data_IF_700424704569
#
_entry.id   IF_700424704569
#
_cell.length_a   1.000
_cell.length_b   1.000
_cell.length_c   1.000
_cell.angle_alpha   90.00
_cell.angle_beta   90.00
_cell.angle_gamma   90.00
#
_symmetry.space_group_name_H-M   'P 1'
#
loop_
_entity.id
_entity.type
_entity.pdbx_description
1 polymer ?
#
# COMPACT_ATOMS: atom_id res chain seq x y z
N UNK A 1 34.67 14.45 -11.55
CA UNK A 1 34.29 15.14 -12.63
C UNK A 1 32.72 14.32 -13.10
N UNK A 2 31.71 14.41 -13.40
CA UNK A 2 30.61 14.21 -13.60
C UNK A 2 29.21 14.61 -12.88
N UNK A 3 29.54 15.67 -11.94
CA UNK A 3 28.66 16.41 -11.80
C UNK A 3 27.37 16.56 -12.42
N UNK A 4 25.87 16.09 -12.61
CA UNK A 4 24.80 16.93 -13.38
C UNK A 4 23.50 17.67 -13.06
N UNK A 5 23.40 18.77 -13.71
CA UNK A 5 22.56 19.30 -12.86
C UNK A 5 21.06 19.54 -14.41
N UNK A 6 19.97 20.28 -13.97
CA UNK A 6 18.90 20.96 -14.30
C UNK A 6 18.97 22.03 -14.35
N UNK A 7 18.86 22.71 -15.36
CA UNK A 7 18.93 24.47 -16.01
C UNK A 7 17.76 24.33 -16.95
N UNK A 8 16.48 25.39 -16.48
CA UNK A 8 15.20 25.57 -17.49
C UNK A 8 14.84 24.24 -18.17
N UNK A 9 15.23 22.56 -17.64
CA UNK A 9 14.03 21.38 -17.72
C UNK A 9 15.52 20.66 -18.56
N UNK A 10 16.34 21.11 -19.03
CA UNK A 10 17.62 20.65 -19.75
C UNK A 10 18.97 20.26 -18.66
N UNK A 11 19.32 19.00 -18.97
CA UNK A 11 20.17 17.95 -18.34
C UNK A 11 21.49 18.63 -18.88
N UNK A 12 22.93 19.19 -18.00
CA UNK A 12 23.49 19.33 -18.23
C UNK A 12 24.97 18.93 -17.49
N UNK A 13 26.50 17.97 -18.11
CA UNK A 13 27.23 17.86 -17.15
C UNK A 13 28.40 17.94 -17.39
N UNK A 14 28.89 18.54 -16.53
CA UNK A 14 30.61 18.76 -16.93
C UNK A 14 31.32 17.42 -17.06
N UNK A 15 32.05 17.95 -17.78
CA UNK A 15 32.60 17.33 -19.25
C UNK A 15 34.38 17.13 -18.41
N UNK A 16 34.85 18.13 -18.45
CA UNK A 16 36.27 18.66 -18.23
C UNK A 16 36.19 20.30 -17.56
N UNK A 17 37.26 20.70 -17.23
CA UNK A 17 37.28 22.17 -16.70
C UNK A 17 38.56 22.82 -17.46
N UNK A 18 38.39 23.94 -18.18
CA UNK A 18 39.10 24.10 -19.35
C UNK A 18 40.47 25.24 -19.00
N UNK A 19 39.67 26.07 -17.45
CA UNK A 19 40.76 27.05 -16.92
C UNK A 19 40.17 27.39 -15.33
N UNK A 20 40.54 28.23 -14.56
CA UNK A 20 40.05 28.61 -13.21
C UNK A 20 38.53 28.63 -12.99
N UNK A 21 38.59 29.34 -14.24
CA UNK A 21 36.80 30.03 -13.84
C UNK A 21 35.77 29.45 -15.01
N UNK A 22 36.32 28.56 -16.01
CA UNK A 22 35.62 27.99 -17.03
C UNK A 22 35.43 26.38 -17.06
N UNK A 23 34.34 26.15 -17.59
CA UNK A 23 33.80 24.52 -17.30
C UNK A 23 33.33 24.33 -19.34
N UNK A 24 33.74 23.00 -19.91
CA UNK A 24 33.11 22.23 -20.49
C UNK A 24 31.91 21.72 -19.97
N UNK A 25 30.63 21.75 -20.42
CA UNK A 25 29.46 21.62 -20.26
C UNK A 25 28.62 20.76 -21.33
N UNK A 26 28.24 19.40 -21.03
CA UNK A 26 27.55 18.83 -22.52
C UNK A 26 26.42 18.74 -21.62
N UNK A 27 25.05 19.51 -22.98
CA UNK A 27 23.82 19.33 -23.18
C UNK A 27 23.23 17.82 -23.31
N UNK A 28 23.17 17.02 -22.17
CA UNK A 28 22.68 15.62 -22.31
C UNK A 28 21.50 15.33 -23.43
N UNK A 29 20.62 16.48 -23.84
CA UNK A 29 19.51 15.91 -24.77
C UNK A 29 20.24 16.52 -26.20
N UNK A 30 21.24 17.14 -26.53
CA UNK A 30 21.29 17.67 -28.22
C UNK A 30 23.16 17.35 -27.94
N UNK A 31 23.18 16.27 -27.01
CA UNK A 31 24.81 16.07 -27.09
C UNK A 31 26.05 17.29 -27.69
N UNK A 32 25.64 18.27 -27.15
CA UNK A 32 26.44 19.46 -27.75
C UNK A 32 27.42 20.07 -26.35
N UNK A 33 28.89 20.31 -26.93
CA UNK A 33 29.62 20.86 -25.56
C UNK A 33 29.32 22.49 -26.16
N UNK A 34 28.98 23.38 -24.76
CA UNK A 34 28.73 24.73 -24.38
C UNK A 34 30.44 25.26 -23.39
N UNK A 35 30.45 26.00 -23.42
CA UNK A 35 31.20 26.55 -22.41
C UNK A 35 30.57 27.74 -21.51
N UNK A 36 30.76 27.03 -20.12
CA UNK A 36 30.11 28.14 -18.98
C UNK A 36 31.21 28.66 -18.15
N UNK A 37 30.73 29.91 -17.52
CA UNK A 37 31.60 30.33 -16.59
C UNK A 37 31.59 29.99 -14.87
N UNK A 38 31.84 29.89 -13.93
CA UNK A 38 31.67 29.42 -12.73
C UNK A 38 30.83 30.43 -12.32
N UNK A 39 30.74 31.97 -12.49
CA UNK A 39 29.99 32.78 -11.86
C UNK A 39 28.69 32.36 -12.89
N UNK A 40 28.34 32.04 -14.07
CA UNK A 40 26.90 31.68 -14.34
C UNK A 40 26.56 30.80 -13.83
N UNK A 41 26.96 29.48 -14.04
CA UNK A 41 26.73 28.63 -12.60
C UNK A 41 25.96 28.70 -11.63
N UNK A 42 27.04 29.71 -11.06
CA UNK A 42 26.73 30.12 -9.34
C UNK A 42 25.00 30.89 -9.24
N UNK A 43 25.17 31.85 -10.19
CA UNK A 43 24.11 32.50 -10.45
C UNK A 43 22.95 31.89 -11.03
N UNK A 44 22.41 30.96 -12.02
CA UNK A 44 21.55 29.95 -11.64
C UNK A 44 21.41 28.80 -10.59
N UNK A 45 22.20 28.64 -9.60
CA UNK A 45 21.89 28.17 -8.87
C UNK A 45 21.24 29.22 -7.79
N UNK A 46 21.70 30.16 -7.43
CA UNK A 46 21.15 30.88 -6.15
C UNK A 46 19.69 31.59 -7.12
N UNK A 47 19.68 31.95 -8.42
CA UNK A 47 17.99 32.06 -8.66
C UNK A 47 17.30 30.88 -8.74
N UNK A 48 17.53 29.71 -8.58
CA UNK A 48 17.14 28.73 -8.60
C UNK A 48 16.35 28.03 -10.04
N UNK A 49 17.22 28.81 -10.65
CA UNK A 49 16.43 28.23 -12.19
C UNK A 49 17.59 26.77 -12.52
N UNK A 50 19.11 26.28 -11.75
CA UNK A 50 19.44 25.56 -11.71
C UNK A 50 19.56 24.50 -10.60
N UNK A 51 19.50 23.21 -10.64
CA UNK A 51 19.03 22.45 -9.26
C UNK A 51 20.52 21.28 -9.78
N UNK A 52 21.32 20.66 -9.00
CA UNK A 52 22.28 19.73 -9.01
C UNK A 52 21.40 18.31 -8.87
N UNK A 53 21.57 17.26 -9.63
CA UNK A 53 21.49 15.79 -9.81
C UNK A 53 22.05 15.56 -8.30
N UNK A 54 21.62 15.25 -7.20
CA UNK A 54 22.58 14.32 -6.27
C UNK A 54 23.10 12.84 -6.89
N UNK A 55 24.64 13.03 -7.06
CA UNK A 55 25.17 11.67 -7.53
C UNK A 55 25.71 11.03 -6.84
N UNK A 56 24.84 10.90 -5.36
CA UNK A 56 25.28 9.64 -4.36
C UNK A 56 23.75 8.46 -4.26
N UNK A 57 24.13 7.92 -4.96
CA UNK A 57 23.59 6.62 -5.59
C UNK A 57 23.12 5.56 -4.61
N UNK A 58 22.34 6.72 -3.58
CA UNK A 58 21.02 5.73 -2.22
C UNK A 58 20.03 6.16 -3.08
N UNK A 59 18.97 5.21 -3.19
CA UNK A 59 17.74 5.64 -3.76
C UNK A 59 17.45 6.35 -1.91
N UNK A 60 17.51 7.83 -2.53
CA UNK A 60 16.96 8.51 -0.94
C UNK A 60 15.24 7.64 -1.67
N UNK A 61 14.81 7.07 -0.97
CA UNK A 61 13.27 6.68 -1.12
C UNK A 61 12.67 7.97 -1.76
N UNK A 62 12.19 8.40 -2.79
CA UNK A 62 11.18 9.41 -3.08
C UNK A 62 10.59 9.39 -2.18
N UNK A 63 10.34 10.58 -0.97
CA UNK A 63 9.63 10.56 0.01
C UNK A 63 8.67 11.02 -0.98
N UNK A 64 7.72 10.21 -1.28
CA UNK A 64 6.68 10.97 -1.80
C UNK A 64 5.87 11.61 -1.08
N UNK A 65 6.06 13.21 -1.73
CA UNK A 65 5.60 14.07 -1.25
C UNK A 65 3.84 13.73 -0.99
N UNK A 66 3.90 13.18 -0.20
CA UNK A 66 2.55 12.69 0.49
C UNK A 66 2.00 14.27 0.76
N UNK A 67 1.09 14.54 0.04
CA UNK A 67 0.05 15.37 0.15
C UNK A 67 -0.07 15.60 1.22
N UNK A 68 0.51 17.03 2.03
CA UNK A 68 0.23 16.86 3.56
C UNK A 68 -0.91 16.69 3.81
N UNK A 69 -0.70 15.43 4.46
CA UNK A 69 -2.22 15.15 5.20
C UNK A 69 -2.60 16.31 6.27
N UNK A 70 -3.63 16.76 5.38
CA UNK A 70 -4.81 18.15 6.26
C UNK A 70 -4.96 17.26 7.38
N UNK A 71 -5.13 18.00 8.58
CA UNK A 71 -5.20 17.53 10.09
C UNK A 71 -7.26 17.06 10.07
N UNK A 72 -8.04 17.33 9.18
CA UNK A 72 -9.32 17.17 8.70
C UNK A 72 -9.12 15.72 8.28
N UNK A 73 -8.36 15.41 7.20
CA UNK A 73 -8.49 14.07 6.48
C UNK A 73 -8.17 12.80 7.73
N UNK A 74 -7.95 12.82 8.84
CA UNK A 74 -7.73 11.55 9.71
C UNK A 74 -9.10 11.63 10.43
N UNK A 75 -8.97 10.89 10.66
CA UNK A 75 -10.09 10.54 12.07
C UNK A 75 -10.03 10.56 13.66
N UNK A 76 -11.66 10.69 13.70
CA UNK A 76 -11.60 10.96 14.82
C UNK A 76 -10.69 10.64 16.44
N UNK A 77 -10.57 9.30 16.22
CA UNK A 77 -10.19 8.39 17.07
C UNK A 77 -8.42 8.76 16.59
N UNK A 78 -8.26 9.50 15.52
CA UNK A 78 -6.62 10.03 15.55
C UNK A 78 -6.17 10.96 15.76
N UNK A 79 -7.06 12.18 15.60
CA UNK A 79 -7.35 13.42 15.71
C UNK A 79 -7.27 13.34 17.65
N UNK A 80 -7.92 12.72 17.95
CA UNK A 80 -7.96 12.74 19.60
C UNK A 80 -6.57 12.32 19.96
N UNK A 81 -5.94 11.24 19.83
CA UNK A 81 -4.67 10.61 20.10
C UNK A 81 -3.92 11.46 19.89
N UNK A 82 -3.59 12.18 18.71
CA UNK A 82 -2.90 13.57 18.32
C UNK A 82 -2.80 14.71 19.27
N UNK A 83 -4.29 15.08 19.70
CA UNK A 83 -4.48 16.56 20.87
C UNK A 83 -3.44 15.93 22.39
N UNK A 84 -4.47 14.58 22.30
CA UNK A 84 -3.61 13.97 23.54
C UNK A 84 -2.19 13.76 24.09
N UNK A 85 -1.26 13.35 23.06
CA UNK A 85 0.07 13.73 22.82
C UNK A 85 0.59 14.95 22.89
N UNK A 86 0.04 15.51 22.07
CA UNK A 86 0.82 17.06 21.97
C UNK A 86 0.69 17.58 22.80
N UNK A 87 -0.70 17.96 23.95
CA UNK A 87 -1.17 18.66 25.07
C UNK A 87 0.15 18.28 26.15
N UNK A 88 0.64 16.52 26.27
CA UNK A 88 1.15 16.04 26.92
C UNK A 88 2.66 16.69 26.99
N UNK A 89 3.42 16.54 25.76
CA UNK A 89 4.53 17.20 25.34
C UNK A 89 4.95 18.67 25.21
N UNK A 90 3.79 19.56 24.87
CA UNK A 90 3.54 20.57 24.42
C UNK A 90 4.50 22.01 26.02
N UNK A 91 4.18 21.52 26.81
CA UNK A 91 4.88 22.31 27.61
C UNK A 91 6.47 22.05 27.97
N UNK A 92 6.90 20.68 27.69
CA UNK A 92 8.30 20.22 27.22
C UNK A 92 8.93 21.01 25.59
N UNK A 93 8.40 21.54 25.25
CA UNK A 93 8.65 22.26 24.09
C UNK A 93 8.89 23.68 24.27
N UNK A 94 8.30 24.36 25.26
CA UNK A 94 8.52 26.04 25.49
C UNK A 94 9.47 25.97 26.18
N UNK A 95 10.40 25.10 26.89
CA UNK A 95 11.43 25.07 27.23
C UNK A 95 12.89 25.91 26.56
N UNK A 96 13.38 26.56 27.28
CA UNK A 96 14.57 27.32 26.55
C UNK A 96 15.75 26.57 26.22
N UNK A 97 15.42 25.35 27.22
CA UNK A 97 16.98 24.61 27.31
C UNK A 97 16.02 22.80 26.48
N UNK A 98 17.04 22.22 26.06
CA UNK A 98 16.75 20.33 26.06
C UNK A 98 16.33 19.79 27.25
N UNK A 99 15.05 19.12 27.26
CA UNK A 99 14.85 18.67 28.53
C UNK A 99 15.22 17.55 28.73
N UNK A 100 15.36 18.09 30.17
CA UNK A 100 16.56 16.62 30.97
C UNK A 100 15.13 15.56 31.16
N UNK A 101 16.29 14.30 32.04
CA UNK A 101 15.09 12.87 32.63
C UNK A 101 14.49 13.87 34.05
N UNK A 102 14.84 14.82 34.70
CA UNK A 102 14.04 14.87 35.73
C UNK A 102 12.56 16.18 34.72
N UNK A 103 12.63 16.66 33.81
CA UNK A 103 11.67 17.76 33.82
C UNK A 103 10.70 16.70 32.63
N UNK A 104 11.28 15.49 32.43
CA UNK A 104 10.43 14.48 31.63
C UNK A 104 9.57 13.78 33.13
N UNK A 105 10.15 13.51 34.14
CA UNK A 105 9.07 12.81 35.44
C UNK A 105 8.60 14.20 35.89
N UNK A 106 8.91 15.34 36.30
CA UNK A 106 7.90 16.35 36.78
C UNK A 106 6.70 16.28 35.72
N UNK A 107 7.00 16.20 34.28
CA UNK A 107 5.46 16.49 33.62
C UNK A 107 4.89 15.29 33.87
N UNK A 108 5.54 13.94 33.86
CA UNK A 108 4.64 12.69 34.03
C UNK A 108 4.05 12.85 35.45
N UNK A 109 4.74 13.48 36.32
CA UNK A 109 3.63 13.38 37.56
C UNK A 109 2.34 14.68 37.62
N UNK A 110 2.49 15.69 36.89
CA UNK A 110 1.51 16.57 36.24
C UNK A 110 0.43 15.69 36.24
N UNK A 111 0.72 15.03 34.93
CA UNK A 111 -0.20 14.55 34.03
C UNK A 111 -0.99 13.63 34.67
N UNK A 112 -0.22 12.74 35.71
CA UNK A 112 -0.51 11.86 36.50
C UNK A 112 -1.76 12.22 37.37
N UNK A 113 -1.79 13.79 38.14
CA UNK A 113 -2.52 14.42 38.72
C UNK A 113 -3.87 14.86 38.22
N UNK A 114 -3.59 15.03 36.51
CA UNK A 114 -4.69 15.30 35.45
C UNK A 114 -5.54 14.03 35.24
N UNK A 115 -5.60 13.13 35.91
CA UNK A 115 -6.07 12.32 35.68
C UNK A 115 -5.32 11.03 34.18
N UNK A 116 -4.30 11.69 33.63
CA UNK A 116 -3.22 11.18 32.26
C UNK A 116 -2.17 10.78 32.81
N UNK A 117 -2.19 8.76 32.53
CA UNK A 117 -0.89 7.93 32.51
C UNK A 117 -0.08 8.09 31.67
N UNK A 118 0.77 8.82 31.37
CA UNK A 118 1.93 9.21 30.73
C UNK A 118 3.33 8.86 31.68
N UNK A 119 3.81 7.63 31.29
CA UNK A 119 5.51 7.79 31.69
C UNK A 119 6.24 8.86 31.04
N UNK A 120 7.05 9.04 32.04
CA UNK A 120 8.53 9.69 31.56
C UNK A 120 9.09 9.03 30.42
N UNK A 121 9.30 7.80 30.66
CA UNK A 121 9.74 7.26 28.90
C UNK A 121 9.06 7.39 27.99
N UNK A 122 7.34 7.52 28.06
CA UNK A 122 6.74 7.68 26.89
C UNK A 122 6.92 9.01 26.33
N UNK A 123 7.21 9.95 27.40
CA UNK A 123 7.33 11.43 26.99
C UNK A 123 8.45 11.91 26.29
N UNK A 124 9.75 11.26 27.10
CA UNK A 124 10.77 11.28 26.06
C UNK A 124 11.03 10.53 24.48
N UNK A 125 10.47 8.91 24.32
CA UNK A 125 10.06 8.66 23.19
C UNK A 125 9.37 9.70 21.92
N UNK A 126 8.23 10.36 22.60
CA UNK A 126 7.14 11.32 22.03
C UNK A 126 8.22 12.52 21.27
N UNK A 127 9.00 13.44 22.55
CA UNK A 127 9.50 14.35 22.01
C UNK A 127 10.52 14.21 21.28
N UNK A 128 11.26 12.74 21.03
CA UNK A 128 12.21 12.87 20.58
C UNK A 128 11.86 12.37 19.16
N UNK A 129 10.98 11.74 18.77
CA UNK A 129 10.41 11.72 17.68
C UNK A 129 9.61 13.02 16.80
N UNK A 130 9.29 13.79 17.85
CA UNK A 130 9.08 14.99 17.44
C UNK A 130 10.45 16.09 16.95
N UNK A 131 11.14 15.64 17.92
CA UNK A 131 12.52 17.06 17.50
C UNK A 131 13.04 16.24 16.17
N UNK A 132 13.30 14.67 16.03
CA UNK A 132 13.55 14.00 14.72
C UNK A 132 12.89 14.54 13.34
N UNK A 133 11.51 14.70 13.41
CA UNK A 133 10.57 14.67 12.34
C UNK A 133 10.73 16.12 12.00
N UNK A 134 11.86 17.02 12.84
CA UNK A 134 11.50 18.56 12.31
C UNK A 134 10.78 19.63 12.92
N UNK A 135 10.51 19.00 14.44
CA UNK A 135 8.69 19.88 15.00
C UNK A 135 7.63 19.39 14.46
N UNK A 136 7.54 18.67 13.41
CA UNK A 136 6.07 18.31 12.91
C UNK A 136 5.26 17.73 13.52
N UNK A 137 4.04 18.14 14.25
CA UNK A 137 3.22 17.67 15.04
C UNK A 137 2.19 16.41 14.67
N UNK A 138 2.27 16.11 13.56
CA UNK A 138 2.03 15.13 12.84
C UNK A 138 2.19 13.46 12.92
N UNK A 139 3.91 13.78 13.53
CA UNK A 139 4.89 12.66 13.65
C UNK A 139 4.15 11.90 15.28
N UNK A 140 3.59 12.96 16.04
CA UNK A 140 3.40 11.95 17.25
C UNK A 140 2.00 10.81 17.07
N UNK A 141 1.54 10.80 16.01
CA UNK A 141 0.55 10.01 15.67
C UNK A 141 1.44 8.65 15.42
N UNK A 142 0.77 7.34 16.26
CA UNK A 142 1.28 6.04 15.77
C UNK A 142 1.00 5.84 14.35
N UNK A 143 2.49 5.39 13.46
CA UNK A 143 1.86 5.32 12.01
C UNK A 143 1.67 3.10 12.19
N UNK A 144 0.67 3.19 12.79
CA UNK A 144 -0.73 2.22 12.69
C UNK A 144 -1.21 2.12 11.17
N UNK A 145 -0.96 3.52 10.64
CA UNK A 145 -1.42 2.99 8.94
C UNK A 145 -0.30 2.60 8.81
N UNK A 146 1.48 2.42 8.87
CA UNK A 146 2.48 2.04 8.24
C UNK A 146 2.77 0.66 9.15
N UNK A 147 1.55 -0.12 9.87
CA UNK A 147 1.21 -1.36 10.28
C UNK A 147 0.85 -1.88 9.58
N UNK A 148 1.67 -3.52 9.89
CA UNK A 148 1.07 -5.04 9.03
C UNK A 148 1.82 -4.79 7.24
N UNK A 149 2.39 -5.26 6.39
CA UNK A 149 2.56 -5.53 5.40
C UNK A 149 1.55 -4.64 3.92
N UNK A 150 1.43 -4.12 3.98
CA UNK A 150 0.08 -3.70 3.14
C UNK A 150 -0.05 -3.77 1.65
N UNK A 151 -0.39 -5.25 1.64
CA UNK A 151 -0.23 -5.73 0.13
C UNK A 151 0.98 -6.30 -0.10
N UNK A 152 2.28 -5.21 0.20
CA UNK A 152 3.26 -5.94 0.06
C UNK A 152 3.82 -7.38 0.05
N UNK A 153 3.97 -7.90 -0.97
CA UNK A 153 4.78 -9.56 -0.66
C UNK A 153 5.80 -9.54 0.47
N UNK A 154 5.62 -10.46 1.24
CA UNK A 154 6.91 -11.00 2.42
C UNK A 154 8.46 -10.93 1.52
N UNK A 155 9.12 -9.94 1.72
CA UNK A 155 10.56 -9.85 1.27
C UNK A 155 11.01 -11.21 0.92
N UNK A 156 10.50 -12.05 2.02
CA UNK A 156 11.32 -13.56 2.13
C UNK A 156 9.81 -14.44 1.68
N UNK A 157 8.97 -13.86 1.02
CA UNK A 157 8.17 -14.95 0.49
C UNK A 157 8.84 -15.93 -0.85
N UNK A 158 8.42 -17.51 -0.60
CA UNK A 158 8.67 -18.87 -1.30
C UNK A 158 8.44 -18.17 -2.88
N UNK A 159 7.40 -17.49 -2.77
CA UNK A 159 7.42 -17.30 -5.03
C UNK A 159 8.14 -16.17 -4.84
N UNK A 160 8.59 -14.92 -4.18
CA UNK A 160 9.92 -14.60 -4.14
C UNK A 160 11.69 -14.85 -4.43
N UNK A 161 11.21 -15.96 -4.11
CA UNK A 161 12.51 -16.22 -3.83
C UNK A 161 13.03 -17.45 -5.06
N UNK A 162 12.01 -17.75 -5.27
CA UNK A 162 11.99 -18.79 -6.42
C UNK A 162 10.86 -18.75 -7.58
N UNK A 163 11.43 -17.95 -8.82
CA UNK A 163 10.36 -17.55 -9.95
C UNK A 163 10.18 -18.39 -10.74
N UNK A 164 10.41 -19.98 -10.64
CA UNK A 164 9.70 -20.83 -11.35
C UNK A 164 8.74 -21.50 -10.90
N UNK A 165 9.02 -21.06 -9.29
CA UNK A 165 7.58 -21.86 -8.58
C UNK A 165 6.64 -20.94 -8.73
N UNK A 166 6.46 -19.83 -8.75
CA UNK A 166 5.87 -18.66 -9.48
C UNK A 166 5.06 -18.73 -10.47
N UNK A 167 5.79 -19.27 -11.89
CA UNK A 167 5.47 -19.48 -12.99
C UNK A 167 4.78 -21.16 -12.68
N UNK A 168 4.90 -21.82 -12.22
CA UNK A 168 4.25 -22.57 -11.88
C UNK A 168 2.39 -22.67 -11.15
N UNK A 169 2.82 -21.99 -10.09
CA UNK A 169 1.53 -21.35 -9.01
C UNK A 169 0.71 -20.32 -10.16
N UNK A 170 0.93 -19.43 -11.18
CA UNK A 170 0.35 -18.75 -11.61
C UNK A 170 -0.39 -19.21 -13.08
N UNK A 171 0.59 -20.14 -13.80
CA UNK A 171 0.25 -21.28 -14.64
C UNK A 171 -1.09 -22.25 -14.10
N UNK A 172 -1.03 -22.83 -13.15
CA UNK A 172 -1.92 -23.62 -12.02
C UNK A 172 -3.33 -22.94 -12.11
N UNK A 173 -3.11 -21.72 -11.35
CA UNK A 173 -3.99 -20.93 -11.11
C UNK A 173 -4.91 -20.31 -12.70
N UNK A 174 -4.18 -20.22 -13.58
CA UNK A 174 -5.14 -19.77 -14.94
C UNK A 174 -5.60 -21.06 -15.33
N UNK A 175 -5.10 -22.31 -15.25
CA UNK A 175 -5.71 -23.30 -15.82
C UNK A 175 -6.60 -24.21 -15.56
N UNK A 176 -6.60 -24.06 -13.75
CA UNK A 176 -7.50 -25.13 -13.30
C UNK A 176 -8.74 -23.99 -12.35
N UNK A 177 -8.13 -22.96 -11.40
CA UNK A 177 -9.28 -22.03 -10.65
C UNK A 177 -9.83 -21.15 -11.32
N UNK A 178 -9.10 -20.48 -12.63
CA UNK A 178 -9.99 -19.17 -13.43
C UNK A 178 -10.50 -20.06 -14.71
N UNK A 179 -11.58 -20.72 -14.85
CA UNK A 179 -12.38 -21.47 -15.51
C UNK A 179 -13.39 -22.32 -14.52
N UNK A 180 -14.66 -22.06 -15.45
CA UNK A 180 -15.94 -22.20 -15.49
C UNK A 180 -16.26 -23.74 -14.17
N UNK A 181 -15.49 -24.70 -14.68
CA UNK A 181 -15.58 -25.75 -13.64
C UNK A 181 -15.21 -25.36 -12.47
N UNK A 182 -14.88 -24.29 -11.54
CA UNK A 182 -14.80 -23.71 -10.72
C UNK A 182 -14.11 -24.38 -9.39
N UNK A 183 -13.15 -25.16 -9.88
CA UNK A 183 -12.15 -26.03 -8.65
C UNK A 183 -11.76 -25.51 -7.37
N UNK A 184 -11.70 -26.12 -6.21
CA UNK A 184 -11.18 -25.74 -5.35
C UNK A 184 -9.51 -25.42 -5.23
N UNK A 185 -9.12 -24.30 -4.23
CA UNK A 185 -7.91 -23.99 -4.15
C UNK A 185 -6.80 -25.45 -4.20
N UNK A 186 -7.55 -26.30 -3.15
CA UNK A 186 -7.05 -27.49 -3.31
C UNK A 186 -6.42 -28.41 -3.98
N UNK A 187 -7.28 -28.38 -5.46
CA UNK A 187 -7.32 -28.68 -6.71
C UNK A 187 -5.41 -27.80 -6.74
N UNK A 188 -5.49 -26.84 -6.92
CA UNK A 188 -4.27 -25.91 -7.35
C UNK A 188 -3.07 -26.37 -6.72
N UNK A 189 -3.73 -26.18 -5.07
CA UNK A 189 -2.12 -26.88 -4.56
C UNK A 189 -1.73 -28.22 -4.65
N UNK A 190 -2.46 -29.41 -5.45
CA UNK A 190 -2.07 -30.38 -5.76
C UNK A 190 -1.13 -30.10 -6.89
N UNK A 191 -1.98 -29.59 -7.94
CA UNK A 191 -1.45 -29.75 -9.25
C UNK A 191 0.26 -29.05 -9.07
N UNK A 192 0.02 -27.94 -8.37
CA UNK A 192 1.42 -26.95 -8.43
C UNK A 192 2.65 -28.02 -7.74
N UNK A 193 1.85 -28.94 -6.76
CA UNK A 193 3.09 -29.65 -6.29
C UNK A 193 3.33 -31.25 -6.93
N UNK A 194 2.40 -31.59 -8.04
CA UNK A 194 2.64 -32.94 -8.59
C UNK A 194 3.47 -31.86 -10.07
N UNK A 195 2.98 -30.76 -10.67
CA UNK A 195 4.27 -30.12 -11.70
C UNK A 195 6.16 -29.18 -10.79
N UNK A 196 6.16 -29.16 -9.64
CA UNK A 196 7.19 -28.64 -9.17
C UNK A 196 7.61 -30.19 -8.76
N UNK A 197 7.01 -31.32 -8.29
CA UNK A 197 8.03 -32.58 -8.78
C UNK A 197 8.56 -32.88 -9.79
N UNK A 198 7.86 -32.90 -10.87
CA UNK A 198 8.06 -33.06 -12.20
C UNK A 198 9.11 -32.36 -13.07
N UNK A 199 9.26 -30.87 -12.46
CA UNK A 199 10.26 -29.91 -12.56
C UNK A 199 11.32 -30.62 -11.80
N UNK A 200 11.65 -30.44 -10.53
CA UNK A 200 12.89 -31.32 -9.81
C UNK A 200 13.28 -32.47 -10.10
N UNK A 201 12.28 -33.75 -10.51
CA UNK A 201 12.72 -34.79 -11.19
C UNK A 201 13.75 -34.89 -12.82
N UNK A 202 14.02 -33.25 -13.46
CA UNK A 202 14.99 -33.33 -13.84
C UNK A 202 16.26 -32.43 -13.91
N UNK A 203 16.22 -32.04 -12.48
CA UNK A 203 17.41 -31.35 -11.94
C UNK A 203 18.22 -32.36 -10.98
N UNK A 204 19.26 -31.85 -10.80
CA UNK A 204 20.32 -32.41 -9.55
C UNK A 204 19.96 -31.86 -8.67
N UNK A 205 19.86 -32.78 -7.22
CA UNK A 205 19.39 -32.41 -5.99
C UNK A 205 19.75 -30.89 -5.20
N UNK A 206 21.43 -30.92 -5.65
CA UNK A 206 21.35 -29.46 -5.16
C UNK A 206 20.70 -28.35 -6.29
N UNK A 207 20.43 -28.21 -7.56
CA UNK A 207 19.54 -27.20 -7.74
C UNK A 207 17.90 -27.58 -7.47
N UNK A 208 17.76 -28.74 -6.96
CA UNK A 208 16.17 -28.71 -6.91
C UNK A 208 15.12 -27.35 -5.76
N UNK A 209 14.00 -27.24 -6.40
CA UNK A 209 13.72 -26.48 -5.49
C UNK A 209 12.66 -26.98 -4.34
N UNK A 210 13.12 -26.67 -3.01
CA UNK A 210 12.17 -27.41 -1.28
C UNK A 210 10.73 -27.45 -1.73
N UNK A 211 10.33 -28.50 -1.68
CA UNK A 211 8.77 -28.90 -1.97
C UNK A 211 8.00 -28.05 -0.58
N UNK A 212 7.69 -27.43 -0.60
CA UNK A 212 6.70 -26.42 0.55
C UNK A 212 5.55 -27.00 1.39
N UNK A 213 5.20 -27.07 2.15
CA UNK A 213 4.31 -27.57 3.37
C UNK A 213 2.83 -27.20 2.53
N UNK A 214 1.75 -28.26 1.92
CA UNK A 214 0.78 -27.77 1.55
C UNK A 214 -0.01 -26.57 2.44
N UNK A 215 -0.21 -26.78 3.48
CA UNK A 215 -0.69 -25.20 3.99
C UNK A 215 -0.42 -23.80 3.78
N UNK A 216 1.64 -24.02 3.48
CA UNK A 216 2.20 -22.76 3.45
C UNK A 216 1.96 -22.46 1.94
N UNK A 217 1.24 -23.12 0.95
CA UNK A 217 1.62 -23.11 -0.42
C UNK A 217 -0.06 -22.67 -0.77
N UNK A 218 -0.84 -23.06 -0.20
CA UNK A 218 -2.42 -23.22 -0.47
C UNK A 218 -3.08 -21.38 0.27
N UNK A 219 -1.84 -21.12 1.53
CA UNK A 219 -2.25 -19.46 2.16
C UNK A 219 -1.23 -18.44 0.95
N UNK A 220 -0.56 -18.87 0.16
CA UNK A 220 0.26 -18.48 -0.80
C UNK A 220 -0.49 -18.19 -2.20
N UNK A 221 -0.99 -19.24 -2.42
CA UNK A 221 -2.25 -18.97 -3.64
C UNK A 221 -3.29 -18.09 -2.99
N UNK A 222 -4.04 -18.71 -1.83
CA UNK A 222 -4.84 -17.60 -1.88
C UNK A 222 -4.52 -15.82 -1.62
N UNK A 223 -3.57 -15.48 -1.17
CA UNK A 223 -2.98 -14.77 -1.06
C UNK A 223 -2.29 -13.71 -2.69
N UNK A 224 -2.06 -15.13 -3.73
CA UNK A 224 -2.14 -14.09 -4.92
C UNK A 224 -3.94 -14.03 -5.66
N UNK A 225 -4.51 -15.08 -5.57
CA UNK A 225 -5.99 -14.90 -5.67
C UNK A 225 -6.37 -13.35 -5.47
N UNK A 226 -6.55 -13.41 -4.16
CA UNK A 226 -7.22 -12.36 -3.38
C UNK A 226 -6.19 -10.26 -4.20
N UNK A 227 -5.31 -11.03 -5.48
CA UNK A 227 -4.61 -9.89 -5.44
C UNK A 227 -4.85 -9.52 -6.61
N UNK A 228 -5.60 -10.47 -7.27
CA UNK A 228 -6.28 -9.90 -8.53
C UNK A 228 -7.75 -9.86 -8.18
N UNK A 229 -8.23 -8.38 -9.85
CA UNK A 229 -9.22 -8.00 -9.82
C UNK A 229 -10.16 -8.98 -10.01
N UNK A 230 -11.28 -8.66 -8.07
CA UNK A 230 -12.33 -9.60 -8.57
C UNK A 230 -13.47 -9.88 -9.01
N UNK A 231 -13.43 -8.66 -9.89
CA UNK A 231 -14.21 -8.82 -11.00
C UNK A 231 -14.11 -9.73 -12.02
N UNK A 232 -12.49 -9.71 -12.45
CA UNK A 232 -11.93 -10.60 -13.54
C UNK A 232 -12.17 -12.37 -13.13
N UNK A 233 -12.03 -12.33 -11.43
CA UNK A 233 -11.75 -13.90 -11.30
C UNK A 233 -13.29 -14.33 -10.58
N UNK A 234 -14.52 -13.40 -10.52
CA UNK A 234 -15.54 -13.60 -10.85
C UNK A 234 -16.11 -13.79 -12.16
N UNK A 235 -15.74 -12.95 -13.38
CA UNK A 235 -16.15 -13.51 -14.55
C UNK A 235 -15.49 -14.62 -15.12
N UNK A 236 -14.28 -15.06 -14.84
CA UNK A 236 -13.75 -16.42 -15.27
C UNK A 236 -14.14 -17.31 -14.93
N UNK A 237 -14.88 -17.85 -13.60
CA UNK A 237 -15.48 -18.63 -13.15
C UNK A 237 -16.93 -18.47 -12.76
N UNK A 238 -17.74 -17.76 -12.76
CA UNK A 238 -19.22 -17.60 -13.18
C UNK A 238 -19.53 -16.96 -14.47
N UNK A 239 -19.20 -16.62 -15.01
CA UNK A 239 -19.36 -15.33 -16.48
C UNK A 239 -19.59 -14.00 -16.07
N UNK A 240 -19.48 -13.53 -17.31
CA UNK A 240 -19.73 -11.94 -17.34
C UNK A 240 -21.14 -11.46 -16.17
N UNK A 241 -22.12 -11.89 -16.28
CA UNK A 241 -23.51 -11.54 -16.54
C UNK A 241 -23.54 -11.74 -14.70
N UNK A 242 -23.08 -12.69 -14.02
CA UNK A 242 -22.65 -12.98 -12.67
C UNK A 242 -21.87 -11.91 -11.92
N UNK A 243 -20.83 -11.59 -12.73
CA UNK A 243 -19.62 -11.16 -12.47
C UNK A 243 -20.49 -9.60 -11.84
N UNK A 244 -21.08 -8.97 -13.03
CA UNK A 244 -21.55 -7.86 -13.20
C UNK A 244 -22.43 -7.51 -12.38
N UNK A 245 -23.30 -8.42 -12.43
CA UNK A 245 -24.23 -8.26 -10.94
C UNK A 245 -23.48 -7.93 -9.73
N UNK A 246 -22.54 -8.87 -9.43
CA UNK A 246 -22.20 -8.72 -8.17
C UNK A 246 -21.02 -7.68 -7.71
N UNK A 247 -20.67 -7.37 -8.79
CA UNK A 247 -19.84 -6.20 -8.52
C UNK A 247 -20.16 -4.63 -9.24
N UNK A 248 -21.75 -4.39 -9.38
CA UNK A 248 -22.57 -3.75 -9.64
C UNK A 248 -22.37 -2.79 -8.88
N UNK A 249 -22.35 -1.10 -8.80
CA UNK A 249 -22.42 -0.46 -8.05
C UNK A 249 -23.35 -0.19 -7.29
N UNK A 250 -23.56 -0.25 -6.07
CA UNK A 250 -24.42 -0.60 -5.12
C UNK A 250 -24.67 0.90 -4.86
N UNK A 251 -25.78 2.11 -4.64
CA UNK A 251 -26.13 2.77 -4.36
C UNK A 251 -26.61 2.43 -3.04
N UNK A 252 -26.25 3.39 -1.57
CA UNK A 252 -26.76 3.26 -0.20
C UNK A 252 -28.42 3.71 -0.43
N UNK A 253 -28.87 2.51 -0.37
CA UNK A 253 -30.22 2.58 -0.54
C UNK A 253 -30.34 3.43 0.59
N UNK A 254 -31.99 4.27 1.13
CA UNK A 254 -32.48 5.10 1.88
C UNK A 254 -33.15 4.06 2.48
N UNK A 255 -33.02 3.44 3.87
CA UNK A 255 -33.73 2.87 4.91
C UNK A 255 -34.43 3.55 5.31
N UNK A 256 -35.78 2.51 5.42
CA UNK A 256 -36.98 3.11 5.69
C UNK A 256 -36.53 3.47 7.38
N UNK A 257 -37.45 5.04 7.37
CA UNK A 257 -37.41 4.74 9.00
C UNK A 257 -38.77 5.27 9.56
N UNK A 258 -39.93 4.75 8.61
CA UNK A 258 -41.44 4.78 9.59
C UNK A 258 -42.05 3.58 9.00
N UNK A 259 -42.69 2.83 9.59
CA UNK A 259 -43.44 1.60 8.88
C UNK A 259 -44.79 2.12 7.87
N UNK A 260 -44.38 1.01 7.29
CA UNK A 260 -45.03 1.24 5.53
C UNK A 260 -44.22 2.30 5.05
N UNK A 261 -43.21 2.81 4.88
CA UNK A 261 -42.53 3.75 3.86
C UNK A 261 -42.01 2.80 2.45
N UNK A 262 -41.93 1.56 2.92
CA UNK A 262 -41.37 0.86 1.80
C UNK A 262 -42.13 -0.19 2.29
N UNK A 263 -42.89 -0.96 0.82
CA UNK A 263 -43.31 -2.03 0.92
C UNK A 263 -42.68 -2.84 -0.44
N UNK A 264 -42.41 -3.80 -0.29
CA UNK A 264 -41.42 -4.60 -0.99
C UNK A 264 -42.55 -6.22 -1.35
N UNK A 265 -42.78 -6.10 -2.49
CA UNK A 265 -44.10 -7.06 -3.12
C UNK A 265 -43.08 -8.48 -3.71
N UNK A 266 -42.49 -9.53 -2.98
CA UNK A 266 -41.65 -10.13 -3.42
C UNK A 266 -43.22 -11.34 -3.99
N UNK A 267 -43.27 -12.08 -5.30
CA UNK A 267 -43.61 -13.14 -5.83
C UNK A 267 -43.14 -14.18 -5.81
N UNK A 268 -43.67 -15.70 -5.06
CA UNK A 268 -43.13 -16.69 -5.28
C UNK A 268 -43.88 -17.66 -5.65
N UNK A 269 -43.15 -18.56 -6.56
CA UNK A 269 -43.77 -19.68 -6.91
C UNK A 269 -44.18 -21.02 -5.91
N UNK A 270 -45.43 -21.27 -5.44
CA UNK A 270 -45.66 -22.31 -5.20
C UNK A 270 -45.40 -23.72 -5.08
N UNK A 271 -44.54 -24.21 -4.69
CA UNK A 271 -44.15 -25.55 -5.09
C UNK A 271 -45.24 -26.93 -4.91
N UNK A 272 -46.38 -26.39 -5.40
CA UNK A 272 -47.93 -27.00 -5.27
C UNK A 272 -48.49 -27.09 -6.85
N UNK A 273 -49.30 -28.19 -6.85
CA UNK A 273 -49.79 -27.63 -8.13
C UNK A 273 -51.60 -27.35 -8.00
N UNK A 274 -52.05 -26.55 -8.31
CA UNK A 274 -53.96 -26.57 -7.94
C UNK A 274 -54.54 -26.73 -9.21
N UNK A 275 -55.50 -27.59 -8.98
CA UNK A 275 -56.30 -28.19 -9.71
C UNK A 275 -57.82 -28.18 -9.55
N UNK A 276 -58.73 -28.21 -10.13
CA UNK A 276 -60.43 -28.16 -10.16
C UNK A 276 -60.69 -29.84 -10.36
N UNK A 277 -62.11 -30.02 -10.01
CA UNK A 277 -62.64 -31.30 -10.87
C UNK A 277 -62.55 -31.83 -12.42
N UNK A 278 -62.00 -30.59 -12.67
CA UNK A 278 -61.88 -31.01 -14.36
C UNK A 278 -60.51 -31.09 -14.54
N UNK A 279 -58.95 -30.89 -13.32
CA UNK A 279 -58.30 -31.41 -13.49
C UNK A 279 -57.31 -30.27 -13.42
N UNK A 280 -55.76 -30.62 -13.86
CA UNK A 280 -54.95 -29.60 -12.93
C UNK A 280 -54.87 -28.28 -13.75
N UNK A 281 -54.58 -27.06 -13.54
CA UNK A 281 -54.63 -26.13 -13.77
C UNK A 281 -53.67 -25.33 -13.65
N UNK A 282 -52.16 -25.21 -12.66
CA UNK A 282 -51.17 -25.55 -12.38
C UNK A 282 -50.38 -24.90 -11.23
N UNK A 283 -49.16 -24.24 -11.41
CA UNK A 283 -48.27 -23.86 -10.26
C UNK A 283 -48.77 -22.54 -9.83
N UNK A 284 -49.16 -22.18 -8.91
CA UNK A 284 -49.93 -20.65 -8.43
C UNK A 284 -48.83 -20.01 -8.02
N UNK A 285 -48.58 -18.29 -8.02
CA UNK A 285 -48.12 -17.48 -7.21
C UNK A 285 -48.78 -17.20 -6.23
N UNK A 286 -48.01 -16.49 -5.15
CA UNK A 286 -48.23 -16.14 -3.83
C UNK A 286 -47.49 -14.67 -3.32
N UNK A 287 -48.22 -13.57 -3.47
CA UNK A 287 -47.97 -12.45 -3.20
C UNK A 287 -48.07 -12.04 -2.18
#
# INVERSE_FOLDING_TARGET
MGTEWLQDGRAFRIVRQLGSDQFAVLDVKFNVEQTQSQSEILAGFNSGTLRFADTTGRPTEETSALTPIALSDLSEADQAQLFARWQAIEPLTSLGHKPTDEDFQIRADQLRTNGAQFSSRTLRRLYATWSKSGQQRLSLLTRTNQRGGRGRARQHSWLKRFPILRQIVDQAISDLFLTMARRPISAVVRRVIDDLQRHNARLPANQAIPIPRTAALSRAIARQIRRLDPWEVDRARWGRHIADRRHSPTSPQRMATRILERVEIDHTPLKIVVGTDAGPLGQPWLT
#
